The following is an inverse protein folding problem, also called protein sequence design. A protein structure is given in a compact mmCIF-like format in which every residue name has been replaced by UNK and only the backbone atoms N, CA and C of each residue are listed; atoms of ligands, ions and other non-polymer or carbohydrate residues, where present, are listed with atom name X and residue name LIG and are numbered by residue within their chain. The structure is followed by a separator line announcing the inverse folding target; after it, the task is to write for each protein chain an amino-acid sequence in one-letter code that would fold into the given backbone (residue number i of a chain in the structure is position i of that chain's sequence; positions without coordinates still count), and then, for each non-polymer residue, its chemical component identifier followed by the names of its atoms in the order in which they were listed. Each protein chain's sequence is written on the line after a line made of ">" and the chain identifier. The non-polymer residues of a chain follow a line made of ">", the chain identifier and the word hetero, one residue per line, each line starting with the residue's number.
data_IF_531034364356
#
_entry.id   IF_531034364356
#
_cell.length_a   1.000
_cell.length_b   1.000
_cell.length_c   1.000
_cell.angle_alpha   90.00
_cell.angle_beta   90.00
_cell.angle_gamma   90.00
#
_symmetry.space_group_name_H-M   'P 1'
#
loop_
_entity.id
_entity.type
_entity.pdbx_description
1 polymer ?
#
# COMPACT_ATOMS: atom_id res chain seq x y z
N UNK A 1 14.77 -5.70 6.65
CA UNK A 1 14.80 -4.69 6.77
C UNK A 1 15.69 -4.14 8.00
N UNK A 2 17.28 -3.32 7.65
CA UNK A 2 17.76 -3.49 8.59
C UNK A 2 17.82 -1.51 9.06
N UNK A 3 18.08 -1.18 10.06
CA UNK A 3 18.64 0.33 10.58
C UNK A 3 19.78 0.60 10.67
N UNK A 4 20.75 1.38 10.44
CA UNK A 4 21.84 2.06 10.19
C UNK A 4 22.61 2.77 11.52
N UNK A 5 23.40 2.40 12.39
CA UNK A 5 24.24 2.94 13.44
C UNK A 5 25.73 3.13 12.64
N UNK A 6 26.48 3.74 14.04
CA UNK A 6 28.22 3.70 13.74
C UNK A 6 28.37 2.20 13.96
N UNK A 7 27.69 1.21 14.56
CA UNK A 7 28.25 -0.14 14.93
C UNK A 7 27.76 -1.10 13.76
N UNK A 8 27.08 -0.49 12.74
CA UNK A 8 26.77 -1.42 11.29
C UNK A 8 24.86 -1.52 11.31
N UNK A 9 24.45 -2.47 10.22
CA UNK A 9 23.34 -2.88 10.34
C UNK A 9 22.36 -4.34 11.45
N UNK A 10 21.31 -3.38 12.21
CA UNK A 10 20.46 -4.13 12.67
C UNK A 10 19.19 -4.19 12.33
N UNK A 11 18.92 -5.67 12.44
CA UNK A 11 17.85 -6.01 11.98
C UNK A 11 16.24 -5.66 12.37
N UNK A 12 15.60 -5.31 12.00
CA UNK A 12 14.48 -4.52 12.91
C UNK A 12 12.61 -4.92 12.20
N UNK A 13 13.11 -5.50 10.95
CA UNK A 13 12.01 -6.92 10.33
C UNK A 13 12.28 -7.12 9.23
N UNK A 14 11.52 -7.93 8.87
CA UNK A 14 11.13 -8.45 7.48
C UNK A 14 9.98 -8.63 7.05
N UNK A 15 9.97 -8.94 5.47
CA UNK A 15 8.67 -10.18 5.00
C UNK A 15 9.14 -10.96 4.49
N UNK A 16 8.31 -12.03 4.46
CA UNK A 16 8.49 -13.51 3.48
C UNK A 16 7.34 -13.24 1.85
N UNK A 17 7.82 -13.27 0.60
CA UNK A 17 7.30 -13.19 -0.25
C UNK A 17 7.17 -14.54 -1.30
N UNK A 18 6.36 -15.53 -1.46
CA UNK A 18 6.28 -16.53 -2.39
C UNK A 18 6.88 -16.60 -3.61
N UNK A 19 7.45 -17.06 -4.51
CA UNK A 19 8.43 -17.26 -5.51
C UNK A 19 6.92 -17.03 -6.80
N UNK A 20 6.27 -17.60 -6.55
CA UNK A 20 4.97 -18.32 -7.09
C UNK A 20 3.90 -18.48 -5.94
N UNK A 21 3.10 -17.71 -6.29
CA UNK A 21 1.75 -17.28 -5.65
C UNK A 21 0.73 -17.65 -6.85
N UNK A 22 -0.29 -18.41 -6.38
CA UNK A 22 -1.39 -18.62 -7.27
C UNK A 22 -2.61 -17.94 -6.62
N UNK A 23 -2.37 -16.77 -5.67
CA UNK A 23 -3.74 -15.94 -5.23
C UNK A 23 -3.27 -14.41 -5.79
N UNK A 24 -1.52 -14.28 -5.94
CA UNK A 24 -1.03 -13.16 -5.84
C UNK A 24 -0.63 -12.12 -5.13
N UNK A 25 -0.32 -13.24 -3.78
CA UNK A 25 0.03 -12.86 -2.25
C UNK A 25 1.09 -11.54 -2.60
N UNK A 26 1.44 -11.09 -2.38
CA UNK A 26 2.48 -9.76 -1.98
C UNK A 26 3.16 -9.73 -0.57
N UNK A 27 2.71 -10.52 -0.20
CA UNK A 27 3.68 -10.74 1.32
C UNK A 27 2.68 -12.20 1.96
N UNK A 28 3.75 -13.16 2.56
CA UNK A 28 3.42 -14.71 3.20
C UNK A 28 3.36 -13.90 4.40
N UNK A 29 4.18 -13.79 5.29
CA UNK A 29 4.56 -13.38 6.58
C UNK A 29 4.88 -12.09 6.79
N UNK A 30 4.91 -11.08 7.39
CA UNK A 30 5.43 -9.54 8.15
C UNK A 30 5.49 -9.55 9.41
N UNK A 31 6.99 -8.99 9.89
CA UNK A 31 7.26 -8.76 11.20
C UNK A 31 8.14 -7.83 11.30
N UNK A 32 7.80 -6.98 12.34
CA UNK A 32 8.39 -6.34 13.04
C UNK A 32 9.27 -6.68 14.41
N UNK A 33 10.30 -6.49 14.81
CA UNK A 33 10.87 -6.78 15.99
C UNK A 33 10.20 -6.39 16.73
N UNK A 34 9.98 -7.28 17.79
CA UNK A 34 9.17 -6.59 19.42
C UNK A 34 10.17 -5.06 19.44
N UNK A 35 11.10 -4.73 19.79
CA UNK A 35 11.88 -3.71 20.48
C UNK A 35 11.79 -2.88 19.83
N UNK A 36 11.33 -3.01 18.24
CA UNK A 36 11.21 -1.63 17.18
C UNK A 36 9.72 -1.95 16.94
N UNK A 37 8.97 -2.49 17.24
CA UNK A 37 7.43 -2.29 16.84
C UNK A 37 6.84 -0.77 17.67
N UNK A 38 6.13 0.00 16.40
CA UNK A 38 5.32 1.54 17.02
C UNK A 38 6.32 2.26 16.65
N UNK A 39 7.39 1.97 16.09
CA UNK A 39 8.19 3.09 15.16
C UNK A 39 8.20 3.24 14.01
N UNK A 40 7.27 2.84 13.79
CA UNK A 40 6.63 2.82 11.71
C UNK A 40 7.39 1.89 10.69
N UNK A 41 8.33 1.38 11.91
CA UNK A 41 8.71 -0.03 10.37
C UNK A 41 8.03 -1.15 10.05
N UNK A 42 6.88 -1.35 10.45
CA UNK A 42 5.77 -2.36 10.38
C UNK A 42 5.42 -1.74 9.14
N UNK A 43 4.61 -0.30 8.99
CA UNK A 43 4.07 0.03 7.72
C UNK A 43 5.62 0.49 6.40
N UNK A 44 6.34 0.72 6.54
CA UNK A 44 7.81 0.65 5.84
C UNK A 44 7.78 -0.25 5.27
N UNK A 45 7.73 -1.85 6.00
CA UNK A 45 7.65 -2.74 5.22
C UNK A 45 6.74 -3.13 3.97
N UNK A 46 5.28 -2.49 4.80
CA UNK A 46 4.47 -2.97 3.81
C UNK A 46 4.30 -1.60 2.71
N UNK A 47 4.76 -0.42 2.64
CA UNK A 47 5.00 -0.05 1.71
C UNK A 47 5.99 -0.50 0.66
N UNK A 48 7.08 -1.03 1.21
CA UNK A 48 8.34 -1.70 0.50
C UNK A 48 7.59 -3.01 -0.78
N UNK A 49 6.65 -3.29 0.23
CA UNK A 49 6.21 -4.86 -0.24
C UNK A 49 5.48 -4.33 -2.13
N UNK A 50 4.15 -3.48 -1.59
CA UNK A 50 3.59 -2.98 -3.00
C UNK A 50 4.67 -2.14 -3.94
N UNK A 51 5.64 -1.72 -3.32
CA UNK A 51 6.52 -0.92 -4.24
C UNK A 51 7.26 -2.08 -5.42
N UNK A 52 7.99 -3.28 -4.59
CA UNK A 52 7.59 -4.32 -5.29
C UNK A 52 6.66 -4.63 -6.15
N UNK A 53 5.46 -4.69 -6.31
CA UNK A 53 4.30 -5.32 -6.50
C UNK A 53 4.43 -3.85 -7.95
N UNK A 54 4.78 -2.88 -7.85
CA UNK A 54 4.27 -1.93 -8.66
C UNK A 54 5.87 -2.36 -9.93
N UNK A 55 6.94 -2.36 -9.21
CA UNK A 55 8.00 -2.77 -10.29
C UNK A 55 7.59 -4.07 -10.87
N UNK A 56 6.57 -4.94 -10.42
CA UNK A 56 6.46 -6.06 -11.38
C UNK A 56 5.30 -5.83 -12.29
N UNK A 57 4.45 -4.86 -12.48
CA UNK A 57 3.25 -4.54 -13.24
C UNK A 57 2.04 -5.22 -12.34
N UNK A 58 2.10 -5.44 -11.22
CA UNK A 58 1.30 -6.59 -10.57
C UNK A 58 0.26 -5.90 -9.62
N UNK A 59 -0.69 -6.02 -8.62
CA UNK A 59 -1.92 -5.81 -7.87
C UNK A 59 -0.79 -7.26 -6.77
N UNK A 60 -1.43 -6.53 -5.63
CA UNK A 60 -1.33 -7.92 -4.28
C UNK A 60 -1.82 -7.47 -3.13
N UNK A 61 -2.20 -8.60 -2.39
CA UNK A 61 -2.66 -8.70 -1.15
C UNK A 61 -1.90 -8.95 -0.24
N UNK A 62 -1.92 -9.26 1.23
CA UNK A 62 -0.99 -9.88 2.18
C UNK A 62 -1.61 -11.84 2.57
N UNK A 63 -1.25 -12.10 2.62
CA UNK A 63 -1.85 -13.73 3.01
C UNK A 63 -2.72 -13.46 3.82
N UNK A 64 -4.02 -14.18 3.96
CA UNK A 64 -4.99 -14.13 4.83
C UNK A 64 -5.03 -15.64 5.37
N UNK A 65 -5.58 -15.97 6.80
CA UNK A 65 -5.86 -14.71 7.64
C UNK A 65 -4.61 -13.73 8.58
N UNK A 66 -5.23 -12.41 8.43
CA UNK A 66 -3.94 -11.69 9.20
C UNK A 66 -3.70 -11.62 10.49
N UNK A 67 -2.77 -11.22 11.53
CA UNK A 67 -3.37 -10.92 13.02
C UNK A 67 -3.47 -9.75 13.07
N UNK A 68 -4.48 -9.67 14.35
CA UNK A 68 -5.19 -8.34 14.46
C UNK A 68 -4.39 -6.78 14.29
N UNK A 69 -2.86 -6.96 14.63
CA UNK A 69 -1.75 -5.96 14.36
C UNK A 69 -1.23 -5.59 12.89
N UNK A 70 -1.49 -6.58 12.32
CA UNK A 70 -1.41 -6.69 10.68
C UNK A 70 -2.71 -6.19 10.02
N UNK A 71 -3.34 -6.32 10.10
CA UNK A 71 -4.41 -5.92 9.63
C UNK A 71 -4.72 -4.65 9.88
N UNK A 72 -4.61 -4.03 11.34
CA UNK A 72 -4.96 -2.63 11.51
C UNK A 72 -3.77 -1.89 10.89
N UNK A 73 -2.84 -2.36 11.04
CA UNK A 73 -1.08 -1.81 9.91
C UNK A 73 -1.81 -1.61 8.35
N UNK A 74 -2.31 -2.94 7.86
CA UNK A 74 -2.82 -2.97 6.30
C UNK A 74 -3.66 -1.74 6.10
N UNK A 75 -5.07 -1.94 6.80
CA UNK A 75 -5.82 -0.59 7.01
C UNK A 75 -5.19 0.41 6.70
N UNK A 76 -4.78 1.01 7.68
CA UNK A 76 -3.91 2.53 8.49
C UNK A 76 -3.09 2.47 6.88
N UNK A 77 -2.13 1.91 6.28
CA UNK A 77 -1.43 1.86 4.99
C UNK A 77 -2.37 2.13 4.12
N UNK A 78 -3.66 1.61 3.55
CA UNK A 78 -4.30 1.31 2.42
C UNK A 78 -4.89 2.42 2.18
N UNK A 79 -5.46 2.94 3.46
CA UNK A 79 -6.62 4.29 3.86
C UNK A 79 -5.69 5.81 4.09
N UNK A 80 -3.90 5.45 3.72
CA UNK A 80 -3.36 6.94 3.66
C UNK A 80 -3.01 7.03 1.89
N UNK A 81 -2.52 5.69 1.73
CA UNK A 81 -1.93 5.55 0.16
C UNK A 81 -3.27 5.90 -0.76
N UNK A 82 -4.46 5.25 -0.34
CA UNK A 82 -5.97 5.69 -1.27
C UNK A 82 -6.17 7.50 -1.21
N UNK A 83 -5.94 7.67 0.34
CA UNK A 83 -5.86 9.48 0.21
C UNK A 83 -5.36 10.01 -0.14
N UNK A 84 -4.03 9.88 -0.67
CA UNK A 84 -3.02 10.55 -0.70
C UNK A 84 -2.62 10.74 -2.48
N UNK A 85 -3.33 9.51 -3.08
CA UNK A 85 -4.02 9.47 -4.41
C UNK A 85 -4.61 10.67 -5.05
N UNK A 86 -6.11 10.47 -4.16
CA UNK A 86 -7.38 11.05 -4.44
C UNK A 86 -7.60 12.65 -4.05
N UNK A 87 -5.90 13.19 -2.88
CA UNK A 87 -6.19 14.72 -2.71
C UNK A 87 -5.65 15.12 -3.66
N UNK A 88 -4.94 14.07 -3.92
CA UNK A 88 -3.26 14.70 -5.47
C UNK A 88 -4.05 14.91 -6.72
N UNK A 89 -5.40 14.61 -6.87
CA UNK A 89 -5.83 14.70 -7.98
C UNK A 89 -6.58 15.90 -8.57
N UNK A 90 -5.90 16.29 -9.60
CA UNK A 90 -6.24 17.59 -10.23
C UNK A 90 -7.82 17.20 -11.10
N UNK A 91 -8.68 18.29 -11.62
CA UNK A 91 -9.61 18.83 -12.50
C UNK A 91 -8.87 18.58 -14.02
N UNK A 92 -9.43 18.05 -14.85
CA UNK A 92 -9.15 17.04 -15.96
C UNK A 92 -9.33 18.56 -17.00
N UNK A 93 -10.11 19.74 -16.70
CA UNK A 93 -10.62 20.81 -17.38
C UNK A 93 -10.69 22.11 -16.62
N UNK A 94 -11.06 23.26 -16.84
CA UNK A 94 -11.81 24.11 -16.38
C UNK A 94 -13.10 23.74 -15.37
N UNK A 95 -13.65 24.09 -14.35
CA UNK A 95 -14.94 23.80 -13.60
C UNK A 95 -15.22 21.95 -13.73
N UNK A 96 -14.28 21.02 -14.20
CA UNK A 96 -14.91 19.78 -14.30
C UNK A 96 -14.28 19.04 -12.52
N UNK A 97 -14.90 18.47 -11.94
CA UNK A 97 -14.81 17.52 -10.39
C UNK A 97 -13.67 16.21 -11.01
N UNK A 98 -12.76 16.01 -10.21
CA UNK A 98 -11.54 15.36 -10.49
C UNK A 98 -12.40 13.71 -10.48
N UNK A 99 -11.58 12.88 -11.41
CA UNK A 99 -12.24 11.80 -11.69
C UNK A 99 -11.21 10.84 -11.60
N UNK A 100 -11.60 9.69 -10.34
CA UNK A 100 -10.58 8.71 -10.88
C UNK A 100 -11.68 7.00 -10.85
N UNK A 101 -11.29 5.86 -11.37
CA UNK A 101 -11.85 4.53 -11.04
C UNK A 101 -11.15 3.90 -10.63
N UNK A 102 -11.30 3.00 -10.12
CA UNK A 102 -11.45 1.48 -8.71
C UNK A 102 -10.14 1.07 -9.69
N UNK A 103 -9.92 0.89 -10.85
CA UNK A 103 -8.91 -0.16 -11.51
C UNK A 103 -8.01 1.30 -11.65
N UNK A 104 -8.35 2.58 -12.08
CA UNK A 104 -6.85 3.50 -11.66
C UNK A 104 -6.00 3.28 -10.74
N UNK A 105 -6.95 3.50 -9.53
CA UNK A 105 -6.65 3.55 -7.90
C UNK A 105 -5.80 2.11 -7.88
N UNK A 106 -6.06 0.75 -8.35
CA UNK A 106 -5.27 -0.36 -8.15
C UNK A 106 -3.71 -0.78 -8.65
N UNK A 107 -3.81 0.58 -10.36
CA UNK A 107 -3.14 0.54 -10.84
C UNK A 107 -1.62 1.44 -10.50
N UNK A 108 -2.39 2.34 -10.13
CA UNK A 108 -1.33 3.44 -9.43
C UNK A 108 -1.13 2.99 -7.98
N UNK A 109 -1.18 1.70 -7.21
CA UNK A 109 -1.01 1.23 -5.47
C UNK A 109 -0.39 0.10 -5.89
N UNK A 110 -0.85 -0.85 -6.85
CA UNK A 110 -0.54 -2.08 -6.78
C UNK A 110 -1.26 -2.54 -6.36
N UNK A 111 -2.83 -2.23 -4.92
CA UNK A 111 -3.48 -2.52 -4.39
C UNK A 111 -4.54 -3.43 -5.15
N UNK A 112 -5.11 -4.84 -4.32
CA UNK A 112 -5.76 -5.54 -5.18
C UNK A 112 -7.38 -4.81 -4.83
N UNK A 113 -8.27 -4.75 -5.66
CA UNK A 113 -9.78 -4.39 -5.99
C UNK A 113 -9.95 -4.30 -4.97
N UNK A 114 -10.04 -5.93 -4.14
CA UNK A 114 -11.46 -5.92 -3.17
C UNK A 114 -10.44 -5.09 -1.70
N UNK A 115 -9.27 -4.95 -1.80
CA UNK A 115 -8.66 -4.27 -0.40
C UNK A 115 -8.55 -2.37 -0.77
N UNK A 116 -9.27 -2.39 -1.78
CA UNK A 116 -9.51 -0.85 -2.42
C UNK A 116 -11.02 -0.40 -2.44
N UNK A 117 -11.73 -1.48 -2.82
CA UNK A 117 -13.40 -1.16 -2.18
C UNK A 117 -13.45 -1.25 -1.04
N UNK A 118 -12.62 -2.05 0.02
CA UNK A 118 -13.39 -2.74 1.04
C UNK A 118 -12.79 -1.26 1.92
N UNK A 119 -11.38 -0.62 1.40
CA UNK A 119 -10.98 0.78 2.28
C UNK A 119 -11.65 1.90 1.99
N UNK A 120 -12.01 2.00 0.84
CA UNK A 120 -13.37 3.26 0.19
C UNK A 120 -14.20 2.96 1.09
N UNK A 121 -15.15 1.83 0.96
CA UNK A 121 -16.18 1.31 2.14
C UNK A 121 -15.86 1.64 4.15
N UNK A 122 -14.81 1.42 4.26
CA UNK A 122 -14.46 1.93 5.69
C UNK A 122 -14.33 3.09 5.83
N UNK A 123 -14.01 3.74 4.61
CA UNK A 123 -13.72 5.33 4.96
C UNK A 123 -15.05 6.04 4.99
N UNK A 124 -16.16 5.51 4.48
CA UNK A 124 -17.48 5.88 4.06
C UNK A 124 -17.26 7.32 2.40
N UNK A 125 -16.25 6.56 1.75
CA UNK A 125 -15.94 7.58 0.40
C UNK A 125 -16.92 7.17 -0.86
N UNK A 126 -17.20 5.75 -0.67
CA UNK A 126 -17.96 5.07 -1.95
C UNK A 126 -19.33 5.36 -1.69
N UNK A 127 -20.06 5.92 -2.64
CA UNK A 127 -21.27 6.04 -2.81
C UNK A 127 -22.33 5.86 -3.91
N UNK A 128 -23.00 5.23 -3.81
CA UNK A 128 -24.00 4.79 -5.02
C UNK A 128 -24.70 5.90 -5.46
N UNK A 129 -25.03 6.90 -6.78
CA UNK A 129 -25.81 7.44 -7.20
C UNK A 129 -26.29 7.63 -8.54
N UNK A 130 -27.17 7.02 -9.01
CA UNK A 130 -27.74 7.43 -10.56
C UNK A 130 -27.32 6.42 -10.82
N UNK A 131 -27.19 5.29 -10.78
CA UNK A 131 -26.38 4.03 -11.08
C UNK A 131 -24.93 3.79 -11.11
N UNK A 132 -24.42 4.86 -10.61
CA UNK A 132 -23.05 4.72 -10.78
C UNK A 132 -22.36 4.83 -9.27
N UNK A 133 -21.52 4.10 -9.00
CA UNK A 133 -20.40 4.45 -7.95
C UNK A 133 -19.71 6.12 -7.89
N UNK A 134 -19.60 6.61 -6.79
CA UNK A 134 -19.20 8.05 -6.93
C UNK A 134 -18.11 7.89 -5.64
N UNK A 135 -16.98 8.53 -5.83
CA UNK A 135 -16.25 8.99 -4.71
C UNK A 135 -16.30 10.08 -3.76
N UNK A 136 -16.43 10.10 -2.75
CA UNK A 136 -16.48 11.66 -2.16
C UNK A 136 -15.90 11.84 -1.14
N UNK A 137 -15.20 13.30 -1.15
CA UNK A 137 -14.17 13.47 -0.03
C UNK A 137 -14.54 14.55 1.12
N UNK A 138 -14.71 14.61 2.02
CA UNK A 138 -15.03 15.40 2.92
C UNK A 138 -14.08 16.32 3.45
N UNK A 139 -14.08 17.74 3.66
CA UNK A 139 -13.22 18.63 3.98
C UNK A 139 -12.50 18.13 5.36
N UNK A 140 -13.23 17.41 6.04
CA UNK A 140 -12.30 16.82 7.72
C UNK A 140 -11.62 15.52 7.04
N UNK A 141 -11.93 14.62 6.00
CA UNK A 141 -11.33 13.67 6.04
C UNK A 141 -9.80 13.88 4.98
N UNK A 142 -10.17 14.86 4.71
CA UNK A 142 -9.26 15.77 3.66
C UNK A 142 -7.66 16.36 5.20
N UNK A 143 -8.34 16.96 5.97
CA UNK A 143 -7.76 17.77 7.12
C UNK A 143 -6.90 16.64 8.20
N UNK A 144 -8.03 15.52 8.41
CA UNK A 144 -7.57 14.31 9.06
C UNK A 144 -6.16 13.13 8.85
N UNK A 145 -6.11 12.86 7.14
CA UNK A 145 -5.33 12.77 6.09
C UNK A 145 -4.18 13.71 6.27
N UNK A 146 -3.94 14.94 6.45
CA UNK A 146 -3.13 15.65 6.51
C UNK A 146 -2.45 15.18 7.46
N UNK A 147 -2.83 15.50 8.57
CA UNK A 147 -2.77 15.16 10.23
C UNK A 147 -2.11 14.06 10.53
N UNK A 148 -2.47 13.00 9.82
CA UNK A 148 -1.89 11.61 9.59
C UNK A 148 -0.53 11.54 9.16
N UNK A 149 -0.36 12.25 8.06
CA UNK A 149 1.30 12.24 6.70
C UNK A 149 1.69 13.40 7.49
N UNK A 150 1.59 14.20 8.42
CA UNK A 150 2.90 14.65 8.95
C UNK A 150 3.29 13.81 9.95
N UNK A 151 2.61 13.07 10.70
CA UNK A 151 3.34 12.47 11.88
C UNK A 151 4.27 11.21 10.90
N UNK A 152 4.37 11.10 9.81
CA UNK A 152 5.00 9.67 9.02
C UNK A 152 6.05 10.56 8.34
N UNK A 153 7.02 10.36 9.25
CA UNK A 153 8.37 11.13 8.99
C UNK A 153 9.12 9.47 7.98
N UNK A 154 8.96 8.96 7.80
CA UNK A 154 9.90 8.03 6.92
C UNK A 154 8.95 7.22 5.96
N UNK A 155 9.10 7.20 4.67
CA UNK A 155 8.52 6.22 3.62
C UNK A 155 9.94 5.89 2.91
N UNK A 156 9.49 4.60 2.06
CA UNK A 156 10.55 4.19 0.57
C UNK A 156 10.90 5.08 -0.08
N UNK A 157 11.48 5.58 -0.56
CA UNK A 157 12.35 6.06 -1.82
C UNK A 157 11.78 5.27 -3.05
N UNK A 158 11.02 4.82 -4.26
CA UNK A 158 11.10 4.18 -4.98
C UNK A 158 12.06 4.85 -6.01
N UNK A 159 12.73 5.67 -6.05
CA UNK A 159 14.22 5.87 -6.58
C UNK A 159 15.16 5.15 -6.28
N UNK A 160 15.38 4.66 -5.04
CA UNK A 160 16.51 4.12 -4.54
C UNK A 160 16.68 2.68 -4.62
N UNK A 161 15.12 2.21 -4.83
CA UNK A 161 15.10 0.81 -5.38
C UNK A 161 16.04 0.37 -6.51
N UNK A 162 16.75 -0.53 -6.11
CA UNK A 162 17.74 -1.11 -6.88
C UNK A 162 17.57 -2.48 -7.48
N UNK A 163 15.85 -2.88 -8.34
CA UNK A 163 15.49 -4.04 -8.33
C UNK A 163 15.03 -4.64 -9.60
N UNK A 164 15.52 -5.92 -10.14
CA UNK A 164 14.63 -6.09 -11.20
C UNK A 164 13.63 -7.63 -10.82
N UNK A 165 12.88 -7.66 -11.71
CA UNK A 165 11.91 -8.96 -11.11
C UNK A 165 12.32 -10.46 -12.02
N UNK A 166 12.97 -11.36 -10.75
CA UNK A 166 12.81 -12.56 -11.78
C UNK A 166 11.53 -13.07 -12.31
N UNK A 167 12.46 -14.03 -13.45
CA UNK A 167 11.26 -14.89 -13.95
C UNK A 167 11.70 -16.04 -14.13
N UNK A 168 10.55 -16.74 -12.91
CA UNK A 168 10.66 -17.99 -12.22
C UNK A 168 10.18 -19.32 -13.00
N UNK A 169 9.39 -18.98 -14.11
CA UNK A 169 8.96 -19.93 -14.50
C UNK A 169 9.78 -20.67 -15.57
N UNK A 170 11.34 -19.65 -16.12
CA UNK A 170 12.09 -20.37 -16.74
C UNK A 170 13.11 -21.50 -15.86
N UNK A 171 12.76 -21.58 -14.80
CA UNK A 171 13.89 -22.66 -14.08
C UNK A 171 13.26 -24.08 -14.16
N UNK A 172 11.64 -24.55 -14.03
CA UNK A 172 11.64 -25.58 -14.67
C UNK A 172 12.34 -26.99 -15.61
N UNK A 173 13.10 -26.26 -16.63
CA UNK A 173 14.17 -27.12 -17.33
C UNK A 173 15.09 -27.19 -17.04
N UNK A 174 15.53 -27.76 -16.14
CA UNK A 174 16.58 -29.15 -15.93
C UNK A 174 16.22 -30.01 -15.42
#
# INVERSE_FOLDING_TARGET
>A
MTDLDERGFHIVGYFSKEKESSQDYNVACILTMPPYQRKGYGKLLIEFSYELSKFEGKTGSPEKPLSDLGLLSYRSYWAQTILEILVSLKPTGDNERPQITIMEICELTSIQKEDVISTLQNLNLINYYKGQYIITLSKDTIDQHHKAMEKRKIRIDPKCLHWTPKDWSKRAKW
#
